data_IF_801399651737
#
_entry.id   IF_801399651737
#
_cell.length_a   1.000
_cell.length_b   1.000
_cell.length_c   1.000
_cell.angle_alpha   90.00
_cell.angle_beta   90.00
_cell.angle_gamma   90.00
#
_symmetry.space_group_name_H-M   'P 1'
#
loop_
_entity.id
_entity.type
_entity.pdbx_description
1 polymer ?
#
# COMPACT_ATOMS: atom_id res chain seq x y z
N UNK A 1 32.40 -35.36 33.14
CA UNK A 1 30.99 -35.30 32.58
C UNK A 1 30.28 -34.24 33.86
N UNK A 2 30.95 -33.85 34.77
CA UNK A 2 29.74 -33.06 35.63
C UNK A 2 29.67 -31.78 35.06
N UNK A 3 31.14 -31.34 34.36
CA UNK A 3 31.12 -29.97 34.01
C UNK A 3 30.24 -29.74 32.54
N UNK A 4 30.27 -30.98 31.19
CA UNK A 4 29.07 -30.97 30.12
C UNK A 4 27.83 -30.93 30.80
N UNK A 5 27.34 -31.62 31.85
CA UNK A 5 26.25 -31.37 31.87
C UNK A 5 25.72 -29.97 32.51
N UNK A 6 26.17 -28.91 32.95
CA UNK A 6 26.30 -27.77 33.71
C UNK A 6 26.43 -27.32 32.53
N UNK A 7 27.10 -27.32 31.58
CA UNK A 7 27.19 -26.57 29.91
C UNK A 7 26.03 -26.75 29.40
N UNK A 8 25.15 -27.96 28.89
CA UNK A 8 24.41 -28.18 27.88
C UNK A 8 22.75 -27.41 29.17
N UNK A 9 22.92 -27.40 30.26
CA UNK A 9 21.63 -26.99 30.80
C UNK A 9 21.77 -25.27 30.95
N UNK A 10 23.06 -24.66 30.83
CA UNK A 10 23.14 -23.37 30.78
C UNK A 10 22.62 -22.75 28.75
N UNK A 11 22.92 -23.50 28.23
CA UNK A 11 22.54 -23.40 26.36
C UNK A 11 21.33 -23.34 26.75
N UNK A 12 20.47 -24.38 27.53
CA UNK A 12 18.97 -24.71 27.51
C UNK A 12 18.78 -23.43 27.65
N UNK A 13 18.93 -23.00 28.96
CA UNK A 13 18.46 -21.75 29.49
C UNK A 13 18.46 -20.59 28.62
N UNK A 14 19.32 -20.25 27.59
CA UNK A 14 20.00 -19.38 27.03
C UNK A 14 18.92 -18.97 25.86
N UNK A 15 18.26 -20.46 25.18
CA UNK A 15 17.60 -20.82 24.26
C UNK A 15 16.25 -20.69 24.66
N UNK A 16 15.97 -20.55 25.69
CA UNK A 16 14.15 -20.42 26.52
C UNK A 16 13.79 -19.02 26.46
N UNK A 17 14.78 -18.05 26.49
CA UNK A 17 14.27 -16.51 26.51
C UNK A 17 14.63 -15.84 25.51
N UNK A 18 14.89 -16.42 24.30
CA UNK A 18 14.96 -15.62 23.17
C UNK A 18 13.56 -15.64 22.61
N UNK A 19 12.40 -16.32 22.48
CA UNK A 19 11.34 -16.61 22.29
C UNK A 19 9.84 -16.02 22.68
N UNK A 20 10.28 -14.43 23.76
CA UNK A 20 9.17 -13.86 24.34
C UNK A 20 9.27 -12.41 23.83
N UNK A 21 9.40 -12.25 22.19
CA UNK A 21 9.31 -10.89 21.91
C UNK A 21 9.07 -10.61 20.58
N UNK A 22 8.10 -11.44 20.30
CA UNK A 22 6.95 -11.49 19.00
C UNK A 22 5.59 -11.58 18.86
N UNK A 23 5.51 -10.81 19.72
CA UNK A 23 3.67 -10.60 20.01
C UNK A 23 3.58 -8.94 20.01
N UNK A 24 3.83 -8.25 19.12
CA UNK A 24 3.39 -6.86 19.11
C UNK A 24 2.08 -7.12 18.74
N UNK A 25 1.08 -7.39 19.58
CA UNK A 25 -0.44 -6.89 19.35
C UNK A 25 -0.42 -5.58 18.54
N UNK A 26 -0.77 -5.32 17.35
CA UNK A 26 -1.21 -4.25 16.52
C UNK A 26 -2.50 -4.06 17.19
N UNK A 27 -2.62 -3.15 18.63
CA UNK A 27 -4.19 -2.70 19.13
C UNK A 27 -4.25 -1.61 17.70
N UNK A 28 -5.52 -1.63 17.06
CA UNK A 28 -6.00 -0.59 16.42
C UNK A 28 -6.81 0.33 17.53
N UNK A 29 -6.02 1.01 17.90
CA UNK A 29 -5.90 2.01 18.90
C UNK A 29 -6.88 3.27 18.26
N UNK A 30 -7.88 3.09 18.30
CA UNK A 30 -9.18 4.49 18.48
C UNK A 30 -8.82 5.24 19.19
N UNK A 31 -8.53 6.42 18.43
CA UNK A 31 -8.65 7.82 19.32
C UNK A 31 -7.50 8.43 19.85
N UNK A 32 -7.07 9.77 19.14
CA UNK A 32 -7.70 10.64 19.99
C UNK A 32 -6.87 12.05 19.82
N UNK A 33 -7.18 12.99 19.40
CA UNK A 33 -7.19 14.71 18.78
C UNK A 33 -5.88 15.19 18.93
N UNK A 34 -5.32 15.07 18.10
CA UNK A 34 -3.71 16.00 17.80
C UNK A 34 -4.09 17.04 17.31
N UNK A 35 -4.38 18.51 17.48
CA UNK A 35 -4.05 19.11 16.54
C UNK A 35 -3.03 19.33 15.91
N UNK A 36 -2.25 18.50 15.09
CA UNK A 36 -1.39 18.61 13.97
C UNK A 36 -2.20 18.02 12.74
N UNK A 37 -2.55 19.07 12.22
CA UNK A 37 -2.92 18.96 10.39
C UNK A 37 -1.92 18.13 9.24
N UNK A 38 -1.64 17.01 9.89
CA UNK A 38 -1.20 15.93 9.22
C UNK A 38 -2.54 14.99 8.70
N UNK A 39 -3.38 15.22 7.75
CA UNK A 39 -4.75 14.71 7.53
C UNK A 39 -3.50 13.81 6.89
N UNK A 40 -4.74 12.59 8.13
CA UNK A 40 -4.18 10.84 8.28
C UNK A 40 -5.48 10.74 7.42
N UNK A 41 -5.57 10.72 6.28
CA UNK A 41 -6.56 10.39 5.84
C UNK A 41 -6.53 8.73 6.11
N UNK A 42 -7.57 8.35 7.01
CA UNK A 42 -7.39 7.00 7.06
C UNK A 42 -7.65 6.17 5.30
N UNK A 43 -7.19 4.99 5.45
CA UNK A 43 -7.34 4.18 4.52
C UNK A 43 -8.89 3.69 4.37
N UNK A 44 -9.54 3.94 3.28
CA UNK A 44 -11.09 2.86 3.32
C UNK A 44 -11.05 1.54 3.04
N UNK A 45 -12.23 1.14 4.29
CA UNK A 45 -12.41 -0.15 5.16
C UNK A 45 -12.84 -0.72 4.01
N UNK A 46 -13.65 -0.01 2.94
CA UNK A 46 -14.58 -0.89 1.85
C UNK A 46 -13.28 -1.10 0.73
N UNK A 47 -13.65 -2.53 0.41
CA UNK A 47 -12.63 -2.86 -0.73
C UNK A 47 -13.53 -3.63 -1.54
N UNK A 48 -13.22 -3.99 -2.74
CA UNK A 48 -13.46 -4.29 -3.97
C UNK A 48 -12.53 -5.04 -4.84
N UNK A 49 -12.93 -6.73 -5.01
CA UNK A 49 -11.87 -7.58 -5.31
C UNK A 49 -12.17 -7.52 -7.24
N UNK A 50 -11.53 -7.37 -8.24
CA UNK A 50 -11.17 -7.44 -9.13
C UNK A 50 -10.32 -8.73 -9.52
N UNK A 51 -11.23 -9.61 -10.00
CA UNK A 51 -10.96 -10.58 -11.07
C UNK A 51 -10.00 -10.82 -11.58
N UNK A 52 -9.03 -11.99 -11.72
CA UNK A 52 -8.25 -12.25 -13.05
C UNK A 52 -8.69 -12.23 -14.13
N UNK A 53 -7.65 -11.75 -15.32
CA UNK A 53 -8.25 -11.95 -16.78
C UNK A 53 -7.01 -12.33 -17.35
N UNK A 54 -7.67 -13.08 -18.70
CA UNK A 54 -6.34 -13.45 -19.93
C UNK A 54 -6.53 -12.38 -20.50
N UNK A 55 -5.53 -11.77 -21.18
CA UNK A 55 -5.57 -10.46 -22.46
C UNK A 55 -5.60 -11.70 -23.62
N UNK A 56 -5.77 -10.37 -25.27
CA UNK A 56 -6.04 -11.34 -25.75
C UNK A 56 -4.76 -11.69 -26.96
N UNK A 57 -3.92 -11.54 -25.56
CA UNK A 57 -2.33 -11.95 -26.29
C UNK A 57 -1.74 -13.24 -25.65
N UNK A 58 -2.92 -14.10 -24.94
CA UNK A 58 -2.87 -15.06 -23.88
C UNK A 58 -2.24 -14.50 -22.41
N UNK A 59 -1.73 -13.46 -22.54
CA UNK A 59 -1.23 -13.52 -20.85
C UNK A 59 -2.23 -13.01 -19.79
N UNK A 60 -2.28 -14.23 -19.01
CA UNK A 60 -3.09 -13.67 -17.38
C UNK A 60 -2.51 -12.80 -16.83
N UNK A 61 -3.27 -12.32 -16.05
CA UNK A 61 -3.62 -10.92 -15.29
C UNK A 61 -4.09 -11.58 -13.77
N UNK A 62 -3.42 -11.38 -12.90
CA UNK A 62 -3.65 -12.11 -11.71
C UNK A 62 -4.80 -11.02 -11.21
N UNK A 63 -6.21 -11.31 -10.08
CA UNK A 63 -6.81 -10.34 -10.17
C UNK A 63 -6.07 -9.95 -8.66
N UNK A 64 -6.84 -8.87 -8.52
CA UNK A 64 -6.10 -8.35 -6.90
C UNK A 64 -7.49 -7.36 -6.14
N UNK A 65 -7.25 -7.18 -4.64
CA UNK A 65 -8.39 -6.12 -3.61
C UNK A 65 -7.67 -4.64 -3.69
N UNK A 66 -8.74 -4.21 -4.20
CA UNK A 66 -8.46 -2.71 -4.17
C UNK A 66 -9.82 -1.72 -2.96
N UNK A 67 -9.26 -0.47 -2.86
CA UNK A 67 -10.04 -0.06 -1.96
C UNK A 67 -11.51 0.54 -2.99
N UNK A 68 -12.35 0.69 -2.56
CA UNK A 68 -13.50 1.00 -3.22
C UNK A 68 -13.42 2.30 -3.58
N UNK A 69 -13.80 2.55 -4.96
CA UNK A 69 -13.58 3.55 -5.63
C UNK A 69 -14.68 4.63 -5.05
N UNK A 70 -14.32 5.96 -4.96
CA UNK A 70 -15.00 7.40 -4.67
C UNK A 70 -14.58 8.34 -5.47
N UNK A 71 -13.99 9.46 -4.87
CA UNK A 71 -13.77 10.80 -5.19
C UNK A 71 -12.87 11.11 -5.32
N UNK A 72 -11.90 10.64 -4.25
CA UNK A 72 -10.81 11.02 -4.33
C UNK A 72 -9.52 9.70 -4.10
N UNK A 73 -8.37 9.95 -4.18
CA UNK A 73 -7.32 9.06 -4.20
C UNK A 73 -6.88 9.25 -2.59
N UNK A 74 -7.19 9.49 -1.67
CA UNK A 74 -6.24 10.09 -0.45
C UNK A 74 -6.91 8.68 0.65
N UNK A 75 -7.68 8.20 0.82
CA UNK A 75 -7.86 6.89 1.31
C UNK A 75 -7.63 5.19 0.25
N UNK A 76 -7.08 5.59 -0.87
CA UNK A 76 -6.52 4.85 -1.56
C UNK A 76 -5.59 3.96 -1.38
N UNK A 77 -5.52 2.41 -1.20
CA UNK A 77 -4.02 1.25 -0.87
C UNK A 77 -3.13 1.84 -1.77
N UNK A 78 -3.17 2.49 -2.81
CA UNK A 78 -1.95 2.44 -4.17
C UNK A 78 -1.35 3.82 -3.82
N UNK A 79 -1.95 4.80 -2.74
CA UNK A 79 -1.39 6.02 -2.22
C UNK A 79 -0.43 6.41 -1.79
N UNK A 80 0.35 6.96 -1.73
CA UNK A 80 1.70 7.08 -0.91
C UNK A 80 1.39 7.49 0.37
N UNK A 81 1.73 6.89 1.37
CA UNK A 81 1.88 6.69 3.17
C UNK A 81 0.78 6.08 3.71
N UNK A 82 -0.21 5.27 2.27
CA UNK A 82 -1.21 4.06 2.92
C UNK A 82 -0.72 3.29 2.70
N UNK A 83 -1.46 1.74 3.51
CA UNK A 83 -0.16 0.97 3.51
C UNK A 83 -1.56 -0.37 3.16
N UNK A 84 -1.49 -1.10 1.99
CA UNK A 84 -2.32 -2.25 1.43
C UNK A 84 -2.51 -3.53 2.16
N UNK A 85 -3.25 -4.06 3.38
CA UNK A 85 -2.79 -5.35 4.04
C UNK A 85 -2.77 -6.31 3.07
N UNK A 86 -3.51 -6.42 2.13
CA UNK A 86 -3.79 -7.52 0.90
C UNK A 86 -2.09 -8.03 0.27
N UNK A 87 -1.45 -6.76 -0.18
CA UNK A 87 -0.55 -7.16 -0.72
C UNK A 87 0.96 -6.86 0.37
N UNK A 88 0.95 -6.21 1.46
CA UNK A 88 1.70 -6.01 2.40
C UNK A 88 2.71 -5.04 1.89
N UNK A 89 2.14 -4.38 0.97
CA UNK A 89 3.08 -3.01 0.66
C UNK A 89 1.94 -1.73 1.11
N UNK A 90 3.18 -0.40 0.68
CA UNK A 90 2.76 0.46 1.23
C UNK A 90 3.06 1.14 -0.23
N UNK A 91 1.80 2.12 -0.96
CA UNK A 91 1.48 2.65 -1.98
C UNK A 91 2.07 3.84 -2.47
N UNK A 92 2.53 4.19 -3.69
CA UNK A 92 2.98 5.38 -4.01
C UNK A 92 2.55 6.26 -5.02
N UNK A 93 1.42 5.86 -5.38
CA UNK A 93 0.77 6.99 -5.67
C UNK A 93 0.45 8.21 -5.40
N UNK A 94 0.62 9.75 -5.81
CA UNK A 94 0.69 11.46 -5.36
C UNK A 94 -0.81 11.39 -4.76
N UNK A 95 -1.01 11.64 -4.29
CA UNK A 95 -2.46 12.14 -3.52
C UNK A 95 -3.06 13.55 -4.27
N UNK A 96 -4.32 13.48 -5.10
CA UNK A 96 -5.04 14.43 -5.70
C UNK A 96 -4.75 15.39 -5.17
N UNK A 97 -4.91 16.69 -6.33
CA UNK A 97 -4.21 18.31 -5.63
C UNK A 97 -3.02 18.12 -4.64
N UNK A 98 -2.38 17.43 -4.74
CA UNK A 98 -0.77 17.65 -3.38
C UNK A 98 0.33 18.35 -4.93
N UNK A 99 1.01 18.48 -4.43
CA UNK A 99 2.36 19.08 -4.86
C UNK A 99 3.09 17.78 -6.13
N UNK A 100 3.32 17.11 -5.46
CA UNK A 100 3.45 15.69 -6.20
C UNK A 100 2.75 15.38 -7.61
N UNK A 101 1.59 15.99 -7.16
CA UNK A 101 0.37 15.19 -8.40
C UNK A 101 1.01 16.15 -9.88
N UNK A 102 1.31 17.53 -9.88
CA UNK A 102 1.76 18.32 -10.65
C UNK A 102 3.02 17.91 -11.35
N UNK A 103 3.97 16.75 -10.91
CA UNK A 103 4.77 15.97 -11.53
C UNK A 103 5.30 14.71 -11.99
N UNK A 104 3.86 14.36 -11.47
CA UNK A 104 3.03 12.94 -11.90
C UNK A 104 3.25 12.82 -13.42
N UNK A 105 3.84 12.14 -13.95
CA UNK A 105 3.73 11.60 -15.16
C UNK A 105 4.71 13.24 -15.99
N UNK A 106 5.65 14.03 -15.47
CA UNK A 106 6.63 14.36 -16.00
C UNK A 106 6.94 13.72 -17.48
N UNK A 107 7.42 14.29 -18.47
CA UNK A 107 8.29 14.10 -19.36
C UNK A 107 7.13 13.26 -20.97
N UNK A 108 6.01 13.14 -20.40
CA UNK A 108 5.02 12.17 -20.96
C UNK A 108 3.38 13.65 -21.49
N UNK A 109 3.04 13.38 -22.84
CA UNK A 109 2.17 13.84 -23.26
C UNK A 109 0.47 13.69 -22.41
N UNK A 110 0.30 14.52 -21.20
CA UNK A 110 -1.10 14.44 -20.79
C UNK A 110 -2.50 14.35 -21.72
N UNK A 111 -2.78 13.55 -21.86
CA UNK A 111 -4.38 13.60 -22.39
C UNK A 111 -5.47 13.24 -21.95
N UNK A 112 -6.78 13.76 -21.97
CA UNK A 112 -7.97 13.76 -21.32
C UNK A 112 -9.37 13.10 -21.58
N UNK A 113 -9.68 11.83 -20.99
CA UNK A 113 -10.49 10.67 -21.34
C UNK A 113 -11.81 11.52 -21.68
N UNK A 114 -12.82 10.80 -21.74
CA UNK A 114 -14.11 11.21 -22.56
C UNK A 114 -14.76 11.48 -21.01
N UNK A 115 -14.44 10.67 -19.52
CA UNK A 115 -15.35 11.11 -18.52
C UNK A 115 -14.27 11.77 -17.37
N UNK A 116 -13.14 12.87 -18.03
CA UNK A 116 -12.45 13.72 -17.33
C UNK A 116 -10.98 13.73 -17.17
N UNK A 117 -11.06 12.23 -16.88
CA UNK A 117 -9.76 11.49 -16.01
C UNK A 117 -8.65 11.61 -17.22
N UNK A 118 -7.62 12.00 -16.59
CA UNK A 118 -6.45 12.34 -17.09
C UNK A 118 -5.46 11.34 -16.87
N UNK A 119 -4.74 10.89 -18.04
CA UNK A 119 -3.53 9.87 -18.52
C UNK A 119 -2.78 10.04 -19.39
N UNK A 120 -1.77 9.68 -19.25
CA UNK A 120 -0.61 9.17 -20.73
C UNK A 120 -0.45 7.69 -20.77
N UNK A 121 0.30 7.67 -22.09
CA UNK A 121 0.22 6.54 -22.49
C UNK A 121 1.89 6.39 -22.74
N UNK A 122 2.26 4.75 -21.44
CA UNK A 122 3.65 4.43 -20.97
C UNK A 122 4.35 3.91 -22.32
N UNK A 123 5.47 3.63 -22.07
CA UNK A 123 6.09 2.65 -23.27
C UNK A 123 5.82 1.48 -24.10
N UNK A 124 4.77 0.88 -23.21
CA UNK A 124 4.48 -0.35 -23.47
C UNK A 124 2.78 -0.07 -23.75
N UNK A 125 2.26 1.08 -24.17
CA UNK A 125 0.85 1.76 -24.63
C UNK A 125 0.38 1.32 -23.86
N UNK A 126 0.04 1.28 -22.39
CA UNK A 126 -1.05 1.17 -21.37
C UNK A 126 -1.25 2.70 -21.19
N UNK A 127 -2.61 2.99 -21.32
CA UNK A 127 -3.26 4.29 -19.84
C UNK A 127 -2.82 4.13 -18.29
N UNK A 128 -1.99 5.28 -18.18
CA UNK A 128 -1.74 5.11 -16.76
C UNK A 128 -2.18 6.39 -16.76
N UNK A 129 -3.26 6.52 -15.05
CA UNK A 129 -3.98 7.73 -15.01
C UNK A 129 -3.19 8.05 -13.86
N UNK A 130 -3.51 9.79 -14.01
CA UNK A 130 -2.78 10.55 -12.81
C UNK A 130 -3.63 11.10 -12.03
N UNK A 131 -2.88 11.56 -10.65
CA UNK A 131 -4.02 12.10 -9.96
C UNK A 131 -4.17 13.72 -10.36
N UNK A 132 -5.45 13.88 -9.56
CA UNK A 132 -6.52 14.90 -9.94
C UNK A 132 -5.76 16.35 -9.85
N UNK A 133 -5.40 17.15 -10.41
CA UNK A 133 -4.70 18.38 -10.45
C UNK A 133 -5.50 19.97 -10.74
N UNK A 134 -5.17 20.51 -9.87
CA UNK A 134 -5.92 21.94 -10.10
C UNK A 134 -6.23 22.76 -11.44
#
# INVERSE_FOLDING_TARGET
>A
IKYMKKLILALIALVATSTAAFGQSYSYGNNSRSNTSTYNYGVNSRSTNVSGYTRSNGTYVNGYTRTQRNSTNHDNYSTSGNYNPYTGTTGSRARDYSSQSYNYGAGHTIQTGSRGGQYYINSNGNKVYVPKRR
#
